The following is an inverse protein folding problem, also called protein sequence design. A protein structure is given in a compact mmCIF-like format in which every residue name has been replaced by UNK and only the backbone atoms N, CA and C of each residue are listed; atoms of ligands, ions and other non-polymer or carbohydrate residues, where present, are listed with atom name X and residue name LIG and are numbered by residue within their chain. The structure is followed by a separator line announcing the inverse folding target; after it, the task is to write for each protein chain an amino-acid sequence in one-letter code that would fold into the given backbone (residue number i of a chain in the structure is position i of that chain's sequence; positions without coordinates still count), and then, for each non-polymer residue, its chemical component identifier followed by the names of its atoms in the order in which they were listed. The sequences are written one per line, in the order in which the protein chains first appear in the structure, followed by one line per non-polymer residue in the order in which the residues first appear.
data_IF_344998538275
#
_entry.id   IF_344998538275
#
_cell.length_a   1.000
_cell.length_b   1.000
_cell.length_c   1.000
_cell.angle_alpha   90.00
_cell.angle_beta   90.00
_cell.angle_gamma   90.00
#
_symmetry.space_group_name_H-M   'P 1'
#
loop_
_entity.id
_entity.type
_entity.pdbx_description
1 polymer ?
2 water ?
#
# COMPACT_ATOMS: atom_id res chain seq x y z
N UNK A 3 9.55 9.81 6.17
CA UNK A 3 10.27 9.48 7.40
C UNK A 3 10.91 8.09 7.33
N UNK A 4 10.16 7.05 7.67
CA UNK A 4 10.71 5.70 7.78
C UNK A 4 11.03 5.06 6.44
N UNK A 5 12.07 4.23 6.44
CA UNK A 5 12.49 3.54 5.23
C UNK A 5 11.60 2.34 4.95
N UNK A 6 11.23 2.18 3.69
CA UNK A 6 10.42 1.04 3.28
C UNK A 6 11.32 0.00 2.63
N UNK A 7 11.01 -1.28 2.87
CA UNK A 7 11.64 -2.38 2.16
C UNK A 7 10.59 -2.94 1.20
N UNK A 8 10.84 -2.80 -0.09
CA UNK A 8 9.88 -3.27 -1.08
C UNK A 8 10.08 -4.75 -1.41
N UNK A 9 9.02 -5.54 -1.28
CA UNK A 9 9.11 -6.97 -1.56
C UNK A 9 8.68 -7.30 -2.99
N UNK A 10 7.46 -6.92 -3.36
CA UNK A 10 7.06 -7.00 -4.77
C UNK A 10 6.41 -5.70 -5.21
N UNK A 11 6.66 -5.32 -6.46
CA UNK A 11 6.09 -4.08 -6.99
C UNK A 11 5.93 -4.10 -8.51
N UNK A 12 5.08 -3.19 -9.00
CA UNK A 12 4.77 -2.95 -10.40
C UNK A 12 4.00 -1.61 -10.47
N UNK A 13 4.75 -0.51 -10.41
CA UNK A 13 4.24 0.87 -10.38
C UNK A 13 5.25 1.84 -10.97
N UNK A 14 4.78 2.95 -11.57
CA UNK A 14 5.71 4.05 -11.85
C UNK A 14 6.39 4.49 -10.54
N UNK A 15 7.63 4.93 -10.62
CA UNK A 15 8.31 5.23 -9.39
C UNK A 15 7.67 6.40 -8.59
N UNK A 16 7.07 7.36 -9.23
CA UNK A 16 6.39 8.42 -8.49
C UNK A 16 5.20 7.86 -7.71
N UNK A 17 4.51 6.89 -8.31
CA UNK A 17 3.36 6.28 -7.64
C UNK A 17 3.86 5.40 -6.50
N UNK A 18 5.00 4.73 -6.68
CA UNK A 18 5.59 3.95 -5.58
C UNK A 18 5.93 4.85 -4.39
N UNK A 19 6.55 5.97 -4.71
CA UNK A 19 6.93 6.96 -3.71
C UNK A 19 5.70 7.47 -2.97
N UNK A 20 4.63 7.77 -3.72
CA UNK A 20 3.40 8.21 -3.07
C UNK A 20 2.84 7.12 -2.15
N UNK A 21 2.88 5.86 -2.58
CA UNK A 21 2.40 4.75 -1.76
C UNK A 21 3.14 4.62 -0.44
N UNK A 22 4.47 4.66 -0.51
CA UNK A 22 5.29 4.59 0.70
C UNK A 22 5.06 5.78 1.64
N UNK A 23 5.01 6.98 1.07
CA UNK A 23 4.76 8.18 1.88
C UNK A 23 3.38 8.13 2.54
N UNK A 24 2.41 7.61 1.79
CA UNK A 24 1.06 7.50 2.29
C UNK A 24 1.00 6.51 3.46
N UNK A 25 1.65 5.36 3.30
CA UNK A 25 1.74 4.38 4.38
C UNK A 25 2.42 4.96 5.61
N UNK A 26 3.48 5.72 5.41
CA UNK A 26 4.15 6.31 6.57
C UNK A 26 3.24 7.29 7.32
N UNK A 27 2.50 8.10 6.55
CA UNK A 27 1.50 8.97 7.17
C UNK A 27 0.45 8.18 7.98
N UNK A 28 -0.03 7.09 7.39
CA UNK A 28 -1.05 6.26 8.01
C UNK A 28 -0.53 5.67 9.31
N UNK A 29 0.71 5.20 9.28
CA UNK A 29 1.33 4.60 10.46
C UNK A 29 1.53 5.62 11.55
N UNK A 30 1.77 6.88 11.17
CA UNK A 30 1.85 7.91 12.21
C UNK A 30 0.48 8.21 12.82
N UNK A 31 -0.57 8.19 11.98
CA UNK A 31 -1.90 8.57 12.45
C UNK A 31 -2.60 7.48 13.27
N UNK A 32 -2.35 6.22 12.91
CA UNK A 32 -3.12 5.09 13.45
C UNK A 32 -2.26 3.89 13.85
N UNK A 33 -2.71 3.17 14.88
CA UNK A 33 -2.06 1.93 15.29
C UNK A 33 -2.88 0.69 14.98
N UNK A 34 -4.18 0.90 14.78
CA UNK A 34 -5.08 -0.18 14.40
C UNK A 34 -4.96 -0.48 12.89
N UNK A 35 -4.62 -1.73 12.59
CA UNK A 35 -4.30 -2.09 11.21
C UNK A 35 -5.42 -1.82 10.21
N UNK A 36 -6.66 -2.07 10.61
CA UNK A 36 -7.83 -1.75 9.78
C UNK A 36 -7.88 -0.26 9.39
N UNK A 37 -7.55 0.60 10.36
CA UNK A 37 -7.58 2.04 10.14
C UNK A 37 -6.41 2.45 9.25
N UNK A 38 -5.24 1.84 9.46
CA UNK A 38 -4.08 2.13 8.59
C UNK A 38 -4.42 1.78 7.12
N UNK A 39 -4.90 0.55 6.92
CA UNK A 39 -5.31 0.07 5.60
C UNK A 39 -6.36 0.98 4.97
N UNK A 40 -7.38 1.36 5.75
CA UNK A 40 -8.46 2.21 5.24
C UNK A 40 -7.95 3.58 4.82
N UNK A 41 -7.07 4.17 5.63
CA UNK A 41 -6.49 5.46 5.26
C UNK A 41 -5.76 5.36 3.93
N UNK A 42 -4.93 4.33 3.79
CA UNK A 42 -4.16 4.21 2.54
C UNK A 42 -5.07 3.98 1.32
N UNK A 43 -6.03 3.08 1.45
CA UNK A 43 -6.96 2.77 0.36
C UNK A 43 -7.71 4.04 -0.05
N UNK A 44 -8.21 4.78 0.94
CA UNK A 44 -9.00 5.98 0.66
C UNK A 44 -8.18 7.06 -0.01
N UNK A 45 -6.94 7.22 0.45
CA UNK A 45 -6.04 8.20 -0.16
C UNK A 45 -5.81 7.81 -1.62
N UNK A 46 -5.59 6.53 -1.88
CA UNK A 46 -5.34 6.12 -3.25
C UNK A 46 -6.56 6.22 -4.16
N UNK A 47 -7.75 5.93 -3.65
CA UNK A 47 -8.95 6.15 -4.47
C UNK A 47 -9.09 7.62 -4.82
N UNK A 48 -8.87 8.47 -3.81
CA UNK A 48 -9.07 9.90 -4.00
C UNK A 48 -8.05 10.54 -4.92
N UNK A 49 -6.78 10.18 -4.75
CA UNK A 49 -5.72 10.85 -5.49
C UNK A 49 -5.39 10.16 -6.80
N UNK A 50 -5.67 8.86 -6.87
CA UNK A 50 -5.20 8.03 -7.98
C UNK A 50 -6.30 7.21 -8.63
N UNK A 51 -7.57 7.61 -8.41
CA UNK A 51 -8.74 6.99 -9.04
C UNK A 51 -9.08 5.65 -8.40
N UNK A 52 -10.38 5.40 -8.19
CA UNK A 52 -10.80 4.12 -7.61
C UNK A 52 -10.57 3.01 -8.65
N UNK A 53 -10.52 1.74 -8.26
CA UNK A 53 -10.69 1.30 -6.89
C UNK A 53 -9.47 0.51 -6.43
N UNK A 54 -8.96 0.86 -5.26
CA UNK A 54 -7.78 0.21 -4.70
C UNK A 54 -8.16 -0.68 -3.53
N UNK A 55 -7.25 -1.59 -3.19
CA UNK A 55 -7.44 -2.49 -2.06
C UNK A 55 -6.17 -2.49 -1.25
N UNK A 56 -6.29 -2.52 0.07
CA UNK A 56 -5.10 -2.43 0.92
C UNK A 56 -5.18 -3.39 2.12
N UNK A 57 -4.07 -4.05 2.39
CA UNK A 57 -3.94 -4.93 3.55
C UNK A 57 -2.71 -4.49 4.31
N UNK A 58 -2.81 -4.39 5.63
CA UNK A 58 -1.68 -3.98 6.47
C UNK A 58 -1.56 -4.95 7.63
N UNK A 59 -0.35 -5.46 7.89
CA UNK A 59 -0.20 -6.34 9.04
C UNK A 59 1.18 -6.93 9.25
N UNK A 60 1.37 -7.56 10.41
CA UNK A 60 2.65 -8.15 10.76
C UNK A 60 2.68 -9.65 10.47
N UNK A 61 1.51 -10.22 10.20
CA UNK A 61 1.44 -11.64 9.85
C UNK A 61 0.35 -11.98 8.85
N UNK A 62 0.72 -12.02 7.57
CA UNK A 62 -0.19 -12.48 6.52
C UNK A 62 0.54 -12.92 5.27
N UNK A 63 -0.13 -13.76 4.49
CA UNK A 63 0.32 -14.13 3.17
C UNK A 63 -0.83 -13.81 2.24
N UNK A 64 -0.52 -13.52 0.99
CA UNK A 64 -1.58 -13.20 0.04
C UNK A 64 -1.29 -13.73 -1.34
N UNK A 65 -2.35 -13.85 -2.13
CA UNK A 65 -2.22 -14.23 -3.52
C UNK A 65 -3.33 -13.51 -4.21
N UNK A 66 -2.97 -12.48 -4.97
CA UNK A 66 -3.94 -11.62 -5.61
C UNK A 66 -3.56 -11.42 -7.06
N UNK A 67 -4.53 -11.00 -7.86
CA UNK A 67 -4.31 -10.74 -9.29
C UNK A 67 -4.41 -9.24 -9.51
N UNK A 68 -3.30 -8.62 -9.87
CA UNK A 68 -3.25 -7.16 -9.90
C UNK A 68 -3.20 -6.64 -11.32
N UNK A 69 -3.71 -5.43 -11.50
CA UNK A 69 -3.63 -4.74 -12.78
C UNK A 69 -2.20 -4.28 -13.00
N UNK A 70 -1.69 -4.45 -14.22
CA UNK A 70 -0.34 -4.00 -14.53
C UNK A 70 -0.16 -2.53 -14.15
N UNK A 71 1.03 -2.19 -13.65
CA UNK A 71 1.37 -0.83 -13.20
C UNK A 71 0.61 -0.29 -11.97
N UNK A 72 -0.18 -1.13 -11.31
CA UNK A 72 -0.93 -0.67 -10.14
C UNK A 72 -0.77 -1.66 -8.99
N UNK A 73 0.47 -1.92 -8.59
CA UNK A 73 0.70 -2.92 -7.54
C UNK A 73 1.96 -2.64 -6.73
N UNK A 74 1.86 -2.73 -5.40
CA UNK A 74 3.05 -2.66 -4.55
C UNK A 74 2.85 -3.47 -3.27
N UNK A 75 3.92 -4.12 -2.81
CA UNK A 75 3.92 -4.87 -1.55
C UNK A 75 5.25 -4.55 -0.87
N UNK A 76 5.20 -3.89 0.28
CA UNK A 76 6.44 -3.44 0.92
C UNK A 76 6.33 -3.50 2.44
N UNK A 77 7.47 -3.38 3.12
CA UNK A 77 7.48 -3.42 4.57
C UNK A 77 7.94 -2.07 5.12
N UNK A 78 7.32 -1.62 6.21
CA UNK A 78 7.91 -0.59 7.07
C UNK A 78 8.06 -1.20 8.47
N UNK A 79 9.30 -1.43 8.90
CA UNK A 79 9.51 -2.18 10.13
C UNK A 79 8.97 -3.60 9.99
N UNK A 80 8.26 -4.07 11.01
CA UNK A 80 7.68 -5.41 10.96
C UNK A 80 6.31 -5.37 10.29
N UNK A 81 5.95 -4.22 9.74
CA UNK A 81 4.63 -4.06 9.14
C UNK A 81 4.65 -4.14 7.61
N UNK A 82 3.88 -5.09 7.07
CA UNK A 82 3.71 -5.26 5.63
C UNK A 82 2.48 -4.49 5.14
N UNK A 83 2.62 -3.93 3.95
CA UNK A 83 1.56 -3.20 3.27
C UNK A 83 1.43 -3.73 1.85
N UNK A 84 0.21 -4.16 1.52
CA UNK A 84 -0.15 -4.62 0.18
C UNK A 84 -1.17 -3.62 -0.34
N UNK A 85 -0.91 -3.05 -1.52
CA UNK A 85 -1.78 -2.01 -2.08
C UNK A 85 -1.86 -2.22 -3.58
N UNK A 86 -3.06 -2.42 -4.11
CA UNK A 86 -3.18 -2.77 -5.53
C UNK A 86 -4.54 -2.47 -6.09
N UNK A 87 -4.61 -2.40 -7.42
CA UNK A 87 -5.88 -2.47 -8.12
C UNK A 87 -6.00 -3.85 -8.77
N UNK A 88 -7.22 -4.37 -8.84
CA UNK A 88 -7.45 -5.71 -9.39
C UNK A 88 -7.28 -5.78 -10.88
N UNK A 89 -6.75 -6.91 -11.34
CA UNK A 89 -6.82 -7.27 -12.74
C UNK A 89 -8.18 -7.85 -13.07
#
# INVERSE_FOLDING_TARGET
MADRKAVIKNADMPEDLQQDAIDCANQALEKYNIEKDIAAFIKKEFDRKHNPTWHCVVGRNFGSYVTHETHHFIYFYIGQVAVLLFKSG
#
